data_IF_583679709197
#
_entry.id   IF_583679709197
#
_cell.length_a   1.000
_cell.length_b   1.000
_cell.length_c   1.000
_cell.angle_alpha   90.00
_cell.angle_beta   90.00
_cell.angle_gamma   90.00
#
_symmetry.space_group_name_H-M   'P 1'
#
loop_
_entity.id
_entity.type
_entity.pdbx_description
1 polymer ?
#
# COMPACT_ATOMS: atom_id res chain seq x y z
N UNK A 1 4.32 24.46 -23.00
CA UNK A 1 4.63 25.33 -23.89
C UNK A 1 6.08 25.50 -24.48
N UNK A 2 6.26 24.73 -25.21
CA UNK A 2 7.79 24.87 -26.33
C UNK A 2 7.97 25.71 -26.59
N UNK A 3 9.05 26.74 -26.41
CA UNK A 3 9.91 27.05 -27.13
C UNK A 3 11.43 26.92 -27.21
N UNK A 4 11.59 26.26 -28.86
CA UNK A 4 12.97 25.77 -28.81
C UNK A 4 13.91 27.03 -28.63
N UNK A 5 14.75 26.89 -27.70
CA UNK A 5 15.99 28.00 -27.59
C UNK A 5 16.57 27.98 -28.70
N UNK A 6 16.41 29.38 -28.93
CA UNK A 6 17.46 29.97 -30.24
C UNK A 6 18.52 29.60 -29.70
N UNK A 7 19.40 29.32 -30.55
CA UNK A 7 21.22 28.73 -30.46
C UNK A 7 21.70 29.83 -31.33
N UNK A 8 22.65 30.58 -30.18
CA UNK A 8 23.52 31.32 -30.65
C UNK A 8 25.05 30.82 -31.10
N UNK A 9 25.50 30.52 -31.82
CA UNK A 9 27.10 30.40 -32.32
C UNK A 9 28.20 31.58 -32.15
N UNK A 10 28.73 31.62 -31.33
CA UNK A 10 29.67 32.73 -30.79
C UNK A 10 31.21 31.96 -30.80
N UNK A 11 31.73 33.09 -31.21
CA UNK A 11 33.58 32.38 -30.52
C UNK A 11 33.82 32.38 -29.09
N UNK A 12 34.97 31.93 -28.56
CA UNK A 12 35.60 31.81 -27.02
C UNK A 12 35.64 33.22 -26.40
N UNK A 13 35.59 34.26 -27.21
CA UNK A 13 35.75 35.75 -26.76
C UNK A 13 34.59 36.28 -26.46
N UNK A 14 33.54 36.25 -27.84
CA UNK A 14 32.24 36.55 -27.82
C UNK A 14 31.12 35.86 -26.23
N UNK A 15 31.51 34.77 -26.49
CA UNK A 15 31.40 33.88 -25.23
C UNK A 15 31.33 34.67 -23.93
N UNK A 16 32.82 34.96 -23.53
CA UNK A 16 33.57 35.55 -22.23
C UNK A 16 32.91 36.93 -22.17
N UNK A 17 32.36 37.76 -23.32
CA UNK A 17 31.99 39.16 -23.03
C UNK A 17 30.72 39.10 -22.67
N UNK A 18 30.01 38.22 -23.16
CA UNK A 18 28.41 38.11 -22.69
C UNK A 18 28.23 37.19 -21.62
N UNK A 19 28.89 36.11 -21.01
CA UNK A 19 28.41 36.04 -19.58
C UNK A 19 29.60 37.01 -18.70
N UNK A 20 29.96 37.84 -19.28
CA UNK A 20 30.40 38.80 -18.03
C UNK A 20 29.34 39.87 -18.41
N UNK A 21 28.55 40.17 -19.23
CA UNK A 21 27.46 41.17 -18.92
C UNK A 21 25.94 40.59 -18.65
N UNK A 22 26.19 39.04 -18.60
CA UNK A 22 24.74 38.07 -17.91
C UNK A 22 24.48 38.49 -16.74
N UNK A 23 23.61 39.13 -16.49
CA UNK A 23 22.52 39.21 -14.99
C UNK A 23 21.30 38.61 -15.44
N UNK A 24 21.48 37.15 -14.49
CA UNK A 24 20.19 36.52 -14.69
C UNK A 24 18.44 37.62 -14.25
N UNK A 25 18.98 38.52 -13.08
CA UNK A 25 18.17 39.10 -12.15
C UNK A 25 17.59 40.31 -12.51
N UNK A 26 18.43 40.65 -14.40
CA UNK A 26 18.10 42.01 -14.35
C UNK A 26 17.21 42.46 -14.55
N UNK A 27 15.64 41.65 -14.67
CA UNK A 27 14.18 42.32 -15.36
C UNK A 27 13.53 41.46 -14.03
N UNK A 28 14.18 40.93 -12.29
CA UNK A 28 13.57 40.32 -11.31
C UNK A 28 12.92 41.30 -10.04
N UNK A 29 11.85 41.55 -9.63
CA UNK A 29 11.68 42.38 -8.42
C UNK A 29 12.70 41.52 -7.46
N UNK A 30 12.68 42.08 -6.03
CA UNK A 30 13.11 41.85 -5.20
C UNK A 30 12.43 40.49 -4.30
N UNK A 31 11.21 40.38 -4.69
CA UNK A 31 10.28 39.60 -4.51
C UNK A 31 10.38 37.98 -4.79
N UNK A 32 10.78 38.35 -6.28
CA UNK A 32 10.63 37.28 -7.42
C UNK A 32 12.06 36.63 -6.68
N UNK A 33 13.02 37.46 -6.59
CA UNK A 33 14.73 36.75 -6.65
C UNK A 33 14.71 36.55 -5.26
N UNK A 34 13.84 36.95 -3.89
CA UNK A 34 13.37 36.00 -2.65
C UNK A 34 12.90 34.11 -3.12
N UNK A 35 11.78 34.65 -3.87
CA UNK A 35 11.12 33.48 -4.68
C UNK A 35 12.02 32.47 -4.90
N UNK A 36 13.09 32.36 -5.91
CA UNK A 36 13.64 31.99 -6.35
C UNK A 36 15.12 31.01 -5.32
N UNK A 37 15.11 31.99 -4.45
CA UNK A 37 16.24 31.63 -3.38
C UNK A 37 15.43 30.54 -2.43
N UNK A 38 14.51 30.81 -2.24
CA UNK A 38 13.60 29.96 -1.36
C UNK A 38 13.01 28.81 -2.01
N UNK A 39 12.98 28.85 -3.61
CA UNK A 39 12.64 27.62 -3.88
C UNK A 39 14.47 27.10 -4.41
N UNK A 40 15.59 27.57 -4.63
CA UNK A 40 16.67 26.83 -4.88
C UNK A 40 17.11 25.78 -3.03
N UNK A 41 16.61 26.76 -2.21
CA UNK A 41 17.49 26.27 -1.17
C UNK A 41 16.10 24.42 -0.90
N UNK A 42 15.06 24.24 -1.38
CA UNK A 42 14.49 23.20 -1.04
C UNK A 42 14.82 22.69 -2.86
N UNK A 43 15.24 22.84 -3.43
CA UNK A 43 15.87 22.14 -4.53
C UNK A 43 14.46 22.58 -5.31
N UNK A 44 13.49 23.22 -5.61
CA UNK A 44 12.65 23.98 -6.25
C UNK A 44 11.57 22.42 -6.05
N UNK A 45 11.78 22.00 -4.61
CA UNK A 45 10.19 20.98 -3.98
C UNK A 45 9.31 21.77 -3.79
N UNK A 46 8.06 21.29 -3.97
CA UNK A 46 7.00 22.14 -3.69
C UNK A 46 6.61 21.60 -2.09
N UNK A 47 6.31 22.86 -1.59
CA UNK A 47 5.67 22.37 0.19
C UNK A 47 4.80 22.63 -0.24
N UNK A 48 4.03 21.68 1.49
CA UNK A 48 2.63 21.79 1.74
C UNK A 48 2.58 22.47 2.91
N UNK A 49 1.58 23.94 2.75
CA UNK A 49 1.77 23.74 4.75
C UNK A 49 0.86 22.98 5.36
N UNK A 50 1.78 23.53 6.24
CA UNK A 50 1.10 22.27 7.32
C UNK A 50 0.20 22.17 7.94
N UNK A 51 -0.99 23.67 7.64
CA UNK A 51 -2.18 23.52 8.09
C UNK A 51 -2.89 24.46 6.86
N UNK A 52 -2.94 23.81 5.75
CA UNK A 52 -3.72 24.13 4.32
C UNK A 52 -4.78 23.26 3.46
N UNK A 53 -5.17 23.81 2.97
CA UNK A 53 -6.80 22.47 2.51
C UNK A 53 -5.93 21.41 1.56
N UNK A 54 -5.86 20.16 2.10
CA UNK A 54 -5.19 19.03 1.10
C UNK A 54 -6.24 18.54 0.15
N UNK A 55 -7.81 19.36 -0.01
CA UNK A 55 -8.14 18.63 -1.28
C UNK A 55 -7.42 19.03 -2.63
N UNK A 56 -6.53 19.60 -2.81
CA UNK A 56 -5.68 20.05 -3.97
C UNK A 56 -4.59 18.94 -4.07
N UNK A 57 -4.49 18.29 -3.47
CA UNK A 57 -3.41 17.03 -3.89
C UNK A 57 -3.93 15.72 -4.77
N UNK A 58 -5.30 15.97 -5.00
CA UNK A 58 -5.81 15.00 -6.17
C UNK A 58 -5.05 15.14 -7.32
N UNK A 59 -4.17 15.72 -7.80
CA UNK A 59 -4.11 16.22 -9.22
C UNK A 59 -2.19 15.49 -9.23
N UNK A 60 -2.02 14.84 -8.46
CA UNK A 60 -0.55 14.06 -8.14
C UNK A 60 -0.48 13.01 -8.80
N UNK A 61 -0.04 12.95 -10.21
CA UNK A 61 0.28 11.82 -11.07
C UNK A 61 1.37 10.96 -9.87
N UNK A 62 0.45 9.76 -9.05
CA UNK A 62 1.20 8.89 -8.36
C UNK A 62 2.02 7.59 -9.51
N UNK A 63 3.35 8.30 -9.99
CA UNK A 63 3.98 7.35 -10.68
C UNK A 63 4.45 6.64 -10.12
N UNK A 64 4.71 6.12 -8.55
CA UNK A 64 5.11 5.24 -7.90
C UNK A 64 3.94 3.91 -7.07
N UNK A 65 2.64 4.17 -7.61
CA UNK A 65 1.82 3.69 -6.83
C UNK A 65 1.63 3.95 -5.34
N UNK A 66 1.90 4.79 -4.44
CA UNK A 66 2.38 4.70 -3.47
C UNK A 66 1.15 5.75 -3.01
N UNK A 67 0.16 5.84 -3.73
CA UNK A 67 -1.37 6.54 -2.78
C UNK A 67 -2.59 6.06 -4.13
N UNK A 68 -2.47 4.28 -4.58
CA UNK A 68 -2.94 3.47 -5.13
C UNK A 68 -3.57 3.11 -3.63
N UNK A 69 -4.01 3.27 -2.97
CA UNK A 69 -4.96 3.27 -1.71
C UNK A 69 -5.65 4.30 -0.95
N UNK A 70 -5.13 5.82 -1.62
CA UNK A 70 -6.10 6.42 -0.89
C UNK A 70 -7.77 6.99 -0.75
N UNK A 71 -8.48 6.39 0.39
CA UNK A 71 -9.64 6.22 0.17
C UNK A 71 -10.56 7.11 -0.49
N UNK A 72 -11.62 6.54 -1.56
CA UNK A 72 -12.73 7.91 -1.99
C UNK A 72 -13.34 7.74 -0.61
N UNK A 73 -14.89 8.58 -0.79
CA UNK A 73 -15.66 7.90 0.50
C UNK A 73 -15.81 6.88 1.25
N UNK A 74 -15.49 7.00 2.45
CA UNK A 74 -15.08 5.86 2.99
C UNK A 74 -16.39 4.98 2.74
N UNK A 75 -16.47 3.93 2.07
CA UNK A 75 -17.14 2.31 2.24
C UNK A 75 -17.23 2.25 3.32
N UNK A 76 -18.20 2.43 4.50
CA UNK A 76 -18.17 1.75 5.28
C UNK A 76 -18.13 0.12 5.28
N UNK A 77 -16.85 -0.20 4.09
CA UNK A 77 -15.89 -1.34 4.66
C UNK A 77 -15.22 -1.91 5.52
N UNK A 78 -16.00 -2.53 6.41
CA UNK A 78 -15.61 -3.04 7.93
C UNK A 78 -14.09 -3.27 8.38
N UNK A 79 -13.80 -2.42 9.04
CA UNK A 79 -12.41 -3.08 9.60
C UNK A 79 -11.97 -4.27 9.40
N UNK A 80 -11.03 -4.64 8.56
CA UNK A 80 -10.51 -5.95 8.64
C UNK A 80 -9.80 -6.22 9.67
N UNK A 81 -10.56 -7.48 10.34
CA UNK A 81 -9.92 -7.55 11.89
C UNK A 81 -8.85 -8.47 11.92
N UNK A 82 -7.61 -8.00 12.12
CA UNK A 82 -6.22 -7.87 11.77
C UNK A 82 -6.19 -9.58 12.51
N UNK A 83 -6.28 -10.80 12.36
CA UNK A 83 -6.23 -11.72 13.42
C UNK A 83 -5.16 -12.67 12.78
N UNK A 84 -4.69 -13.19 13.94
CA UNK A 84 -3.30 -14.07 14.02
C UNK A 84 -2.64 -14.79 12.88
N UNK A 85 -1.69 -14.39 12.20
CA UNK A 85 -1.51 -15.16 10.47
C UNK A 85 -2.33 -17.11 11.16
N UNK A 86 -1.61 -17.52 12.38
CA UNK A 86 -1.86 -18.62 12.44
C UNK A 86 -3.56 -19.09 12.27
N UNK A 87 -4.30 -18.14 12.90
CA UNK A 87 -5.83 -18.46 13.50
C UNK A 87 -6.73 -18.29 11.87
N UNK A 88 -5.92 -17.49 11.21
CA UNK A 88 -6.73 -16.62 9.49
C UNK A 88 -6.43 -18.07 8.47
N UNK A 89 -4.92 -18.79 8.64
CA UNK A 89 -4.84 -19.70 8.56
C UNK A 89 -5.50 -20.97 8.65
N UNK A 90 -5.84 -21.50 9.41
CA UNK A 90 -6.52 -22.30 10.22
C UNK A 90 -7.91 -22.20 9.89
N UNK A 91 -8.43 -20.77 9.69
CA UNK A 91 -10.19 -20.42 9.37
C UNK A 91 -10.10 -20.35 7.85
N UNK A 92 -9.14 -20.30 6.94
CA UNK A 92 -8.94 -20.84 5.37
C UNK A 92 -8.87 -22.01 5.22
N UNK A 93 -8.58 -23.45 5.82
CA UNK A 93 -8.19 -24.47 5.93
C UNK A 93 -9.55 -25.50 6.07
N UNK A 94 -10.13 -24.35 7.39
CA UNK A 94 -11.69 -25.35 7.16
C UNK A 94 -12.93 -24.70 6.60
N UNK A 95 -12.44 -23.16 5.76
CA UNK A 95 -13.20 -22.58 5.12
C UNK A 95 -14.25 -21.57 6.52
N UNK A 96 -13.96 -21.18 7.04
CA UNK A 96 -14.88 -20.85 8.13
C UNK A 96 -14.52 -19.27 7.98
N UNK A 97 -15.25 -18.12 8.02
CA UNK A 97 -15.38 -16.64 8.54
C UNK A 97 -15.49 -16.47 10.11
N UNK A 98 -14.33 -15.72 10.44
CA UNK A 98 -14.00 -15.17 11.56
C UNK A 98 -15.23 -14.02 12.21
N UNK A 99 -15.68 -13.65 13.23
CA UNK A 99 -15.46 -14.50 14.22
C UNK A 99 -16.47 -15.54 14.35
N UNK A 100 -16.32 -16.70 14.72
CA UNK A 100 -16.40 -18.32 15.03
C UNK A 100 -16.68 -18.97 16.37
N UNK A 101 -17.99 -19.00 16.58
CA UNK A 101 -18.20 -19.55 17.65
C UNK A 101 -18.12 -21.03 18.09
N UNK A 102 -17.51 -21.86 19.23
CA UNK A 102 -17.11 -23.29 19.55
C UNK A 102 -18.11 -24.34 19.03
N UNK A 103 -19.27 -24.23 19.25
CA UNK A 103 -20.44 -25.07 18.78
C UNK A 103 -20.78 -25.42 16.87
N UNK A 104 -20.04 -23.84 16.28
CA UNK A 104 -20.31 -23.94 15.09
C UNK A 104 -18.97 -25.09 14.48
N UNK A 105 -17.85 -24.66 15.22
CA UNK A 105 -16.39 -24.74 14.63
C UNK A 105 -16.29 -26.21 15.00
N UNK A 106 -17.35 -26.75 16.10
CA UNK A 106 -17.01 -27.89 15.81
C UNK A 106 -18.45 -29.21 15.06
N UNK A 107 -19.38 -28.40 14.40
CA UNK A 107 -20.34 -28.77 13.09
C UNK A 107 -19.16 -28.62 12.00
N UNK A 108 -18.69 -27.90 11.59
CA UNK A 108 -17.59 -27.67 10.76
C UNK A 108 -16.55 -29.14 10.53
N UNK A 109 -16.05 -29.05 11.70
CA UNK A 109 -14.76 -30.17 12.15
C UNK A 109 -15.54 -31.69 11.50
N UNK A 110 -16.56 -32.43 12.60
CA UNK A 110 -17.25 -33.18 12.35
C UNK A 110 -17.61 -33.53 10.70
N UNK A 111 -18.14 -32.36 10.17
CA UNK A 111 -18.68 -32.45 8.41
C UNK A 111 -17.06 -32.91 7.68
N UNK A 112 -16.32 -31.89 7.96
CA UNK A 112 -14.91 -32.37 7.00
C UNK A 112 -13.99 -33.25 7.60
N UNK A 113 -14.25 -34.06 8.92
CA UNK A 113 -13.43 -34.94 9.28
C UNK A 113 -14.06 -36.60 8.48
N UNK A 114 -15.66 -35.84 8.35
CA UNK A 114 -16.46 -37.50 7.76
C UNK A 114 -16.47 -37.12 5.96
N UNK A 115 -15.97 -36.34 5.23
CA UNK A 115 -15.64 -35.97 4.44
C UNK A 115 -14.30 -36.35 3.58
N UNK A 116 -13.36 -36.45 4.40
CA UNK A 116 -12.16 -36.59 4.06
C UNK A 116 -11.55 -38.01 4.85
N UNK A 117 -12.37 -38.80 5.77
CA UNK A 117 -11.60 -39.65 6.32
C UNK A 117 -11.10 -40.45 5.57
N UNK A 118 -10.10 -41.32 6.02
CA UNK A 118 -9.34 -42.30 5.52
C UNK A 118 -10.08 -43.45 4.73
N UNK A 119 -10.95 -44.24 5.83
CA UNK A 119 -12.13 -44.84 5.12
C UNK A 119 -13.04 -44.85 4.49
N UNK A 120 -13.09 -43.71 3.56
CA UNK A 120 -13.77 -43.11 2.69
C UNK A 120 -12.94 -43.53 1.07
N UNK A 121 -11.83 -42.51 1.60
CA UNK A 121 -11.04 -42.62 0.33
C UNK A 121 -9.76 -43.32 0.24
N UNK A 122 -10.10 -45.14 0.57
CA UNK A 122 -8.99 -46.11 0.13
C UNK A 122 -8.17 -46.34 -0.40
N UNK A 123 -6.78 -45.96 -0.48
CA UNK A 123 -5.92 -45.60 -1.28
C UNK A 123 -5.30 -44.50 -2.03
N UNK A 124 -5.75 -43.50 -2.02
CA UNK A 124 -5.54 -42.33 -2.31
C UNK A 124 -4.91 -41.69 -0.63
N UNK A 125 -3.45 -42.00 -0.48
CA UNK A 125 -2.03 -41.14 0.19
C UNK A 125 -2.24 -39.25 0.87
N UNK A 126 -2.69 -39.03 -0.43
CA UNK A 126 -3.29 -37.75 -0.23
C UNK A 126 -4.42 -37.21 0.72
N UNK A 127 -5.55 -38.26 0.90
CA UNK A 127 -6.49 -37.98 2.15
C UNK A 127 -6.02 -37.96 3.41
N UNK A 128 -4.99 -38.51 3.68
CA UNK A 128 -4.46 -38.83 5.08
C UNK A 128 -3.48 -37.51 5.76
N UNK A 129 -2.91 -36.26 4.38
CA UNK A 129 -2.55 -35.27 4.75
C UNK A 129 -3.12 -34.47 4.85
N UNK A 130 -4.49 -34.65 4.56
CA UNK A 130 -5.77 -33.66 4.04
C UNK A 130 -6.14 -33.60 5.89
N UNK A 131 -6.59 -34.58 6.16
CA UNK A 131 -6.90 -35.07 7.31
C UNK A 131 -6.12 -34.19 8.70
N UNK A 132 -4.98 -34.69 8.58
CA UNK A 132 -3.42 -33.92 9.47
C UNK A 132 -3.93 -32.28 9.49
N UNK A 133 -3.88 -32.02 8.51
CA UNK A 133 -4.33 -30.40 8.30
C UNK A 133 -5.56 -29.95 9.20
N UNK A 134 -6.20 -30.32 9.12
CA UNK A 134 -7.81 -30.27 9.58
C UNK A 134 -7.78 -30.58 11.20
N UNK A 135 -7.20 -31.54 11.44
CA UNK A 135 -7.34 -31.37 13.13
C UNK A 135 -5.94 -30.56 13.78
N UNK A 136 -5.14 -30.15 12.56
CA UNK A 136 -4.32 -29.02 13.15
C UNK A 136 -4.93 -27.87 13.24
N UNK A 137 -5.86 -27.56 12.48
CA UNK A 137 -6.33 -26.05 12.00
C UNK A 137 -7.67 -26.38 13.48
N UNK A 138 -8.31 -27.15 13.62
CA UNK A 138 -9.32 -27.65 14.39
C UNK A 138 -8.29 -27.08 15.99
N UNK A 139 -7.62 -27.67 16.23
CA UNK A 139 -6.58 -26.99 17.16
C UNK A 139 -6.27 -25.86 17.86
N UNK A 140 -5.64 -25.52 16.82
CA UNK A 140 -5.50 -23.79 17.19
C UNK A 140 -6.25 -22.95 17.30
N UNK A 141 -7.56 -23.47 16.05
CA UNK A 141 -9.26 -22.43 16.31
C UNK A 141 -9.83 -22.95 18.19
N UNK A 142 -9.85 -23.71 18.22
CA UNK A 142 -10.37 -23.98 19.55
C UNK A 142 -9.28 -23.54 20.72
N UNK A 143 -7.78 -23.24 20.76
CA UNK A 143 -7.14 -22.82 21.93
C UNK A 143 -7.54 -21.38 21.78
N UNK A 144 -7.92 -20.87 20.58
CA UNK A 144 -7.74 -19.05 20.47
C UNK A 144 -9.46 -18.97 20.86
N UNK A 145 -10.29 -19.41 20.88
CA UNK A 145 -11.64 -19.29 21.38
C UNK A 145 -11.49 -19.29 22.67
N UNK A 146 -11.11 -20.79 23.09
CA UNK A 146 -10.79 -20.68 24.90
C UNK A 146 -10.05 -19.45 25.29
N UNK A 147 -9.35 -19.52 25.20
CA UNK A 147 -8.36 -18.21 25.64
C UNK A 147 -8.52 -16.92 25.44
N UNK A 148 -9.94 -16.48 24.56
CA UNK A 148 -10.76 -15.08 24.47
C UNK A 148 -11.66 -15.37 25.57
N UNK A 149 -12.61 -16.74 25.89
CA UNK A 149 -13.11 -16.91 27.18
C UNK A 149 -12.59 -15.82 28.43
#
# INVERSE_FOLDING_TARGET
MNNPKKVNYMCLDHIKEYNKNLNYYANMTAEEIESEIKADTIWRKPTWPFRGDMRNFQSAQDFFGVFEGRPGPIEEGGRKEIWPSEVAGAAKVLGVSLPVEMNHLKKIYKQAVKEYHPDLHHGKKRSGRKVKKINIAYKILSNFIKDAQ
#
